data_IF_362109489530
#
_entry.id   IF_362109489530
#
_cell.length_a   1.000
_cell.length_b   1.000
_cell.length_c   1.000
_cell.angle_alpha   90.00
_cell.angle_beta   90.00
_cell.angle_gamma   90.00
#
_symmetry.space_group_name_H-M   'P 1'
#
loop_
_entity.id
_entity.type
_entity.pdbx_description
1 polymer ?
#
# COMPACT_ATOMS: atom_id res chain seq x y z
N UNK A 1 14.96 -20.95 2.58
CA UNK A 1 12.99 -20.04 1.73
C UNK A 1 12.71 -19.51 2.29
N UNK A 2 12.40 -18.66 1.67
CA UNK A 2 11.77 -17.10 2.42
C UNK A 2 10.17 -17.68 2.15
N UNK A 3 9.44 -17.58 3.33
CA UNK A 3 8.14 -18.01 3.20
C UNK A 3 7.01 -16.84 3.79
N UNK A 4 5.89 -16.66 2.86
CA UNK A 4 5.04 -15.08 3.15
C UNK A 4 3.88 -15.65 3.19
N UNK A 5 3.32 -15.18 4.31
CA UNK A 5 2.16 -15.28 4.42
C UNK A 5 0.82 -13.79 3.80
N UNK A 6 0.01 -14.22 3.18
CA UNK A 6 -1.23 -12.82 2.69
C UNK A 6 -2.28 -12.82 2.88
N UNK A 7 -3.07 -12.31 2.78
CA UNK A 7 -4.55 -12.09 2.80
C UNK A 7 -5.10 -12.59 1.71
N UNK A 8 -6.15 -13.46 1.52
CA UNK A 8 -6.53 -14.29 0.89
C UNK A 8 -7.14 -13.16 -0.61
N UNK A 9 -7.48 -13.27 -1.53
CA UNK A 9 -7.63 -12.47 -2.65
C UNK A 9 -7.27 -11.45 -2.74
N UNK A 10 -6.00 -10.62 -1.90
CA UNK A 10 -5.33 -9.62 -1.90
C UNK A 10 -4.61 -9.61 -3.75
N UNK A 11 -3.91 -8.04 -3.72
CA UNK A 11 -3.38 -7.98 -5.25
C UNK A 11 -2.37 -8.17 -5.46
N UNK A 12 -1.84 -8.21 -3.76
CA UNK A 12 -0.27 -8.49 -3.55
C UNK A 12 0.22 -10.04 -3.81
N UNK A 13 -1.04 -11.04 -4.12
CA UNK A 13 -0.53 -12.43 -4.75
C UNK A 13 -0.01 -12.51 -5.85
N UNK A 14 -0.27 -11.56 -7.17
CA UNK A 14 0.11 -11.90 -8.38
C UNK A 14 1.52 -11.31 -8.41
N UNK A 15 1.64 -9.80 -7.96
CA UNK A 15 2.98 -8.99 -7.91
C UNK A 15 4.42 -10.70 -7.11
N UNK A 16 3.91 -10.85 -5.91
CA UNK A 16 4.34 -12.29 -5.52
C UNK A 16 5.01 -13.00 -6.19
N UNK A 17 4.00 -13.51 -7.52
CA UNK A 17 4.24 -14.66 -8.19
C UNK A 17 5.55 -14.08 -9.76
N UNK A 18 5.28 -12.96 -10.20
CA UNK A 18 5.39 -11.85 -11.09
C UNK A 18 7.33 -11.72 -10.40
N UNK A 19 7.33 -11.46 -9.60
CA UNK A 19 8.63 -11.40 -8.79
C UNK A 19 9.57 -12.83 -8.20
N UNK A 20 8.55 -13.78 -8.85
CA UNK A 20 9.70 -15.23 -8.58
C UNK A 20 9.48 -16.30 -7.10
N UNK A 21 8.56 -15.19 -6.66
CA UNK A 21 8.45 -16.44 -5.33
C UNK A 21 7.18 -17.26 -5.71
N UNK A 22 7.64 -18.52 -5.55
CA UNK A 22 7.13 -19.88 -6.19
C UNK A 22 5.35 -19.59 -5.24
N UNK A 23 5.04 -20.98 -5.66
CA UNK A 23 3.55 -21.16 -4.76
C UNK A 23 3.76 -21.74 -3.55
N UNK A 24 4.46 -22.36 -3.36
CA UNK A 24 5.03 -23.16 -2.46
C UNK A 24 5.85 -22.08 -0.98
N UNK A 25 6.23 -21.23 -1.55
CA UNK A 25 6.85 -20.24 -0.33
C UNK A 25 5.68 -19.35 0.09
N UNK A 26 3.95 -19.08 -0.63
CA UNK A 26 3.11 -18.48 -0.42
C UNK A 26 1.70 -19.47 0.72
N UNK A 27 1.66 -18.81 1.70
CA UNK A 27 0.34 -19.20 2.37
C UNK A 27 -0.37 -17.76 2.83
N UNK A 28 -1.72 -18.61 2.00
CA UNK A 28 -2.60 -17.64 2.64
C UNK A 28 -4.09 -17.72 3.44
N UNK A 29 -4.40 -16.34 4.53
CA UNK A 29 -4.95 -16.74 5.58
C UNK A 29 -6.46 -15.07 5.69
N UNK A 30 -7.44 -15.87 5.98
CA UNK A 30 -8.43 -15.25 6.10
C UNK A 30 -8.53 -13.87 6.42
N UNK A 31 -7.29 -13.57 7.68
CA UNK A 31 -7.52 -12.34 8.08
C UNK A 31 -6.35 -12.26 8.96
N UNK A 32 -6.21 -10.45 8.73
CA UNK A 32 -4.64 -9.49 9.16
C UNK A 32 -4.14 -10.23 10.36
N UNK A 33 -5.16 -10.37 11.37
CA UNK A 33 -4.40 -11.01 12.89
C UNK A 33 -3.46 -12.37 12.51
N UNK A 34 -4.23 -13.27 11.67
CA UNK A 34 -4.10 -14.66 11.15
C UNK A 34 -2.45 -14.40 10.41
N UNK A 35 -2.40 -13.77 9.60
CA UNK A 35 -1.00 -13.44 9.09
C UNK A 35 -0.10 -12.71 10.18
N UNK A 36 -0.02 -11.90 10.74
CA UNK A 36 0.59 -11.55 12.12
C UNK A 36 0.92 -12.39 12.83
N UNK A 37 0.29 -13.34 12.90
CA UNK A 37 0.58 -14.24 14.21
C UNK A 37 1.36 -15.21 13.61
N UNK A 38 1.44 -15.66 12.30
CA UNK A 38 1.98 -16.56 11.38
C UNK A 38 3.38 -15.46 11.40
N UNK A 39 4.09 -14.69 11.02
CA UNK A 39 5.10 -13.85 11.31
C UNK A 39 5.37 -14.49 12.51
N UNK A 40 4.71 -13.58 13.99
CA UNK A 40 5.19 -13.98 15.12
C UNK A 40 5.65 -15.50 15.92
N UNK A 41 5.02 -16.50 14.90
CA UNK A 41 5.34 -17.53 15.49
C UNK A 41 6.55 -18.27 14.40
N UNK A 42 6.76 -17.39 13.49
CA UNK A 42 8.06 -18.28 12.69
C UNK A 42 7.76 -18.84 12.05
N UNK A 43 6.42 -19.03 11.55
CA UNK A 43 5.87 -20.09 10.49
C UNK A 43 6.16 -19.62 8.96
N UNK A 44 6.35 -18.25 8.87
CA UNK A 44 6.43 -17.75 7.68
C UNK A 44 7.53 -16.94 7.84
N UNK A 45 8.63 -16.48 7.11
CA UNK A 45 8.88 -14.70 7.46
C UNK A 45 8.80 -13.49 6.87
N UNK A 46 7.47 -13.13 6.50
CA UNK A 46 6.77 -12.10 6.00
C UNK A 46 5.59 -12.07 6.04
N UNK A 47 4.85 -10.98 5.81
CA UNK A 47 3.75 -10.78 5.44
C UNK A 47 3.44 -9.49 4.45
N UNK A 48 2.76 -8.92 3.37
CA UNK A 48 2.47 -7.86 3.05
C UNK A 48 1.07 -7.40 3.03
N UNK A 49 1.00 -6.02 3.08
CA UNK A 49 0.09 -5.59 3.30
C UNK A 49 -0.17 -3.93 3.16
N UNK A 50 -1.04 -2.86 2.73
CA UNK A 50 -0.62 -1.82 2.92
C UNK A 50 -0.17 -0.98 3.73
N UNK A 51 0.35 0.44 4.24
CA UNK A 51 1.42 0.56 4.89
C UNK A 51 0.13 0.63 5.99
N UNK A 52 -0.76 1.82 6.02
CA UNK A 52 -1.80 1.35 6.86
C UNK A 52 -2.35 0.81 7.67
N UNK A 53 -2.98 -0.77 7.22
CA UNK A 53 -2.72 -1.62 7.94
C UNK A 53 -1.85 -2.66 8.42
N UNK A 54 -0.78 -2.35 7.64
CA UNK A 54 0.63 -2.92 8.15
C UNK A 54 0.92 -2.08 9.79
N UNK A 55 0.80 -0.81 9.65
CA UNK A 55 1.39 -0.10 10.86
C UNK A 55 0.12 -0.59 11.77
N UNK A 56 -1.05 -0.46 11.52
CA UNK A 56 -2.37 -0.76 12.38
C UNK A 56 -2.08 -1.98 13.25
N UNK A 57 -1.31 -3.21 12.61
CA UNK A 57 -1.62 -4.64 12.53
C UNK A 57 0.04 -4.31 13.70
N UNK A 58 1.19 -4.24 13.31
CA UNK A 58 2.30 -4.15 14.09
C UNK A 58 1.96 -3.47 15.19
N UNK A 59 1.33 -1.94 15.51
CA UNK A 59 1.39 -1.41 17.04
C UNK A 59 -0.12 -2.66 17.70
N UNK A 60 -0.77 -3.21 17.29
CA UNK A 60 -1.52 -4.50 17.66
C UNK A 60 -0.89 -5.41 18.20
N UNK A 61 0.30 -5.36 18.06
CA UNK A 61 0.81 -7.12 18.01
C UNK A 61 1.94 -6.68 19.04
N UNK A 62 2.94 -8.07 19.69
CA UNK A 62 4.21 -8.01 20.03
C UNK A 62 5.52 -7.48 19.45
N UNK A 63 5.51 -6.35 19.63
CA UNK A 63 6.26 -5.92 18.54
C UNK A 63 7.50 -6.15 18.95
N UNK A 64 8.13 -7.41 19.46
CA UNK A 64 9.32 -7.69 19.72
C UNK A 64 9.49 -9.19 19.10
N UNK A 65 8.60 -9.13 18.39
CA UNK A 65 8.41 -11.05 17.39
C UNK A 65 7.99 -10.27 15.61
N UNK A 66 7.42 -9.17 15.71
CA UNK A 66 7.34 -8.39 14.45
C UNK A 66 7.73 -6.91 14.46
N UNK A 67 8.41 -6.74 12.93
CA UNK A 67 8.42 -5.10 13.12
C UNK A 67 7.72 -4.84 11.07
N UNK A 68 7.97 -3.76 10.92
CA UNK A 68 7.56 -3.33 9.51
C UNK A 68 9.25 -3.15 9.00
N UNK A 69 8.95 -3.40 8.40
CA UNK A 69 10.06 -3.69 7.23
C UNK A 69 10.61 -2.47 6.72
N UNK A 70 11.68 -1.58 7.53
CA UNK A 70 11.97 -0.28 6.88
C UNK A 70 13.32 -0.19 7.14
N UNK A 71 13.69 0.73 5.74
CA UNK A 71 13.22 1.00 4.13
C UNK A 71 12.85 0.23 3.32
N UNK A 72 11.42 0.40 2.90
CA UNK A 72 10.99 -0.29 2.15
C UNK A 72 11.11 0.09 0.48
N UNK A 73 11.46 -0.33 -0.93
CA UNK A 73 11.53 0.04 -1.62
C UNK A 73 10.41 -0.72 -2.95
N UNK A 74 8.87 -0.23 -3.13
CA UNK A 74 8.26 -0.92 -4.14
C UNK A 74 8.96 -1.75 -5.13
N UNK A 75 8.13 -3.03 -5.67
CA UNK A 75 9.19 -3.85 -6.25
C UNK A 75 8.30 -3.08 -8.06
N UNK A 76 9.56 -3.50 -8.83
CA UNK A 76 9.28 -3.05 -9.96
C UNK A 76 9.09 -4.43 -10.81
N UNK A 77 7.78 -4.21 -11.43
CA UNK A 77 7.43 -5.87 -12.53
C UNK A 77 6.99 -4.84 -13.62
N UNK A 78 7.61 -5.77 -15.00
CA UNK A 78 7.50 -5.16 -16.44
C UNK A 78 8.64 -3.78 -16.75
N UNK A 79 9.42 -3.30 -15.50
CA UNK A 79 10.16 -2.28 -15.63
C UNK A 79 9.35 -0.77 -14.97
N UNK A 80 8.45 -1.45 -14.52
CA UNK A 80 7.22 0.27 -13.46
C UNK A 80 7.15 -0.09 -11.96
N UNK A 81 7.52 0.76 -11.46
CA UNK A 81 7.23 0.32 -9.96
C UNK A 81 5.50 0.14 -9.83
N UNK A 82 5.37 -0.91 -9.25
CA UNK A 82 4.06 -1.38 -8.36
C UNK A 82 3.33 -0.52 -7.01
N UNK A 83 2.93 0.71 -7.73
CA UNK A 83 2.74 1.67 -6.95
C UNK A 83 1.15 1.84 -7.31
N UNK A 84 0.26 1.65 -6.37
CA UNK A 84 -0.99 1.81 -6.44
C UNK A 84 -1.39 3.29 -6.02
N UNK A 85 -2.38 4.21 -6.69
CA UNK A 85 -2.67 5.35 -6.57
C UNK A 85 -4.10 5.08 -5.96
N UNK A 86 -4.40 5.90 -4.72
CA UNK A 86 -5.79 5.77 -4.32
C UNK A 86 -6.48 7.44 -4.98
N UNK A 87 -7.09 7.58 -5.55
CA UNK A 87 -7.97 8.47 -5.89
C UNK A 87 -9.60 9.13 -5.53
N UNK A 88 -9.68 10.25 -5.57
CA UNK A 88 -11.60 10.49 -5.47
C UNK A 88 -12.37 10.30 -6.47
N UNK A 89 -13.24 9.28 -6.27
CA UNK A 89 -13.90 9.41 -7.96
C UNK A 89 -15.39 10.09 -7.51
N UNK A 90 -15.67 10.57 -8.79
CA UNK A 90 -16.64 10.89 -9.00
C UNK A 90 -17.80 10.69 -10.36
N UNK A 91 -18.88 10.87 -10.32
CA UNK A 91 -19.75 10.16 -11.90
C UNK A 91 -19.37 11.23 -12.87
N UNK A 92 -19.69 10.46 -13.83
CA UNK A 92 -19.16 10.70 -15.68
C UNK A 92 -19.23 12.38 -15.56
N UNK A 93 -20.87 12.66 -15.05
CA UNK A 93 -21.57 14.03 -15.08
C UNK A 93 -21.25 15.28 -14.45
N UNK A 94 -20.52 14.53 -13.31
CA UNK A 94 -20.08 15.78 -12.10
C UNK A 94 -18.63 15.86 -12.55
N UNK A 95 -18.43 16.74 -13.91
CA UNK A 95 -17.07 17.21 -14.10
C UNK A 95 -16.80 18.61 -13.74
N UNK A 96 -18.17 19.24 -13.30
CA UNK A 96 -17.58 20.75 -12.45
C UNK A 96 -17.26 20.28 -10.92
N UNK A 97 -17.85 19.68 -10.52
CA UNK A 97 -17.17 19.25 -8.71
C UNK A 97 -16.03 18.63 -8.93
N UNK A 98 -15.73 17.23 -10.15
CA UNK A 98 -14.19 16.94 -10.05
C UNK A 98 -13.14 18.52 -10.76
N UNK A 99 -13.58 19.25 -11.32
CA UNK A 99 -12.63 20.33 -11.44
C UNK A 99 -12.29 21.21 -10.19
N UNK A 100 -13.67 21.28 -9.59
CA UNK A 100 -13.19 22.18 -8.21
C UNK A 100 -12.56 21.43 -7.05
N UNK A 101 -12.97 20.04 -7.05
CA UNK A 101 -12.02 19.08 -6.16
C UNK A 101 -10.70 19.18 -6.57
N UNK A 102 -10.32 19.13 -7.84
CA UNK A 102 -8.70 19.02 -8.23
C UNK A 102 -8.33 20.25 -7.76
N UNK A 103 -8.73 21.31 -8.38
CA UNK A 103 -8.43 22.98 -7.74
C UNK A 103 -8.30 22.94 -6.32
N UNK A 104 -9.04 22.64 -5.52
CA UNK A 104 -8.51 23.04 -4.01
C UNK A 104 -7.44 22.04 -3.43
N UNK A 105 -7.45 20.38 -4.06
CA UNK A 105 -6.34 19.52 -3.91
C UNK A 105 -4.75 19.89 -4.27
N UNK A 106 -4.84 20.88 -5.17
CA UNK A 106 -3.48 20.98 -5.42
C UNK A 106 -2.90 22.39 -4.95
N UNK A 107 -4.14 23.03 -4.04
CA UNK A 107 -3.80 24.58 -3.47
C UNK A 107 -3.18 23.40 -2.10
N UNK A 108 -3.97 22.18 -1.62
CA UNK A 108 -3.32 21.82 -0.39
C UNK A 108 -2.07 20.77 -0.49
N UNK A 109 -1.63 20.61 -1.88
CA UNK A 109 -0.61 20.32 -2.17
C UNK A 109 0.65 20.95 -2.34
N UNK A 110 0.82 22.02 -2.89
CA UNK A 110 1.32 23.36 -3.54
C UNK A 110 1.65 24.08 -1.90
N UNK A 111 0.14 24.15 -0.77
CA UNK A 111 0.78 25.02 0.07
C UNK A 111 1.50 24.14 1.48
N UNK A 112 1.88 22.64 0.88
CA UNK A 112 2.55 21.44 1.80
C UNK A 112 1.08 21.34 2.88
N UNK A 113 0.04 21.54 3.23
CA UNK A 113 -1.00 21.49 4.45
C UNK A 113 -1.75 19.46 3.90
N UNK A 114 -0.77 19.46 3.08
CA UNK A 114 -1.83 18.13 2.50
C UNK A 114 -0.55 17.01 3.55
N UNK A 115 0.70 17.64 3.60
CA UNK A 115 1.32 16.59 4.73
C UNK A 115 0.95 16.77 5.99
N UNK A 116 0.61 17.90 6.46
CA UNK A 116 -0.07 17.77 7.76
C UNK A 116 -1.41 17.07 8.22
N UNK A 117 -1.57 17.05 7.12
CA UNK A 117 -3.03 15.94 7.20
C UNK A 117 -2.50 14.72 7.35
N UNK A 118 -1.51 14.31 6.61
CA UNK A 118 -1.09 12.94 6.36
C UNK A 118 -0.45 12.62 7.45
N UNK A 119 0.26 13.24 8.31
CA UNK A 119 1.06 13.28 9.56
C UNK A 119 0.14 12.98 10.56
N UNK A 120 -1.08 13.07 10.73
CA UNK A 120 -2.33 13.36 11.77
C UNK A 120 -2.51 11.94 11.45
N UNK A 121 -2.64 11.06 10.27
CA UNK A 121 -2.82 10.09 10.29
C UNK A 121 -1.79 8.58 9.79
N UNK A 122 -0.31 8.93 10.54
CA UNK A 122 0.99 8.58 10.57
C UNK A 122 1.62 8.59 9.70
N UNK A 123 1.20 9.27 7.92
CA UNK A 123 2.13 9.40 6.81
C UNK A 123 2.78 10.25 6.74
N UNK A 124 3.89 10.35 6.04
CA UNK A 124 5.18 11.33 5.70
C UNK A 124 4.92 11.42 4.50
N UNK A 125 6.36 12.10 3.99
CA UNK A 125 6.88 12.85 2.65
C UNK A 125 6.79 11.54 1.38
N UNK A 126 6.85 10.20 2.14
CA UNK A 126 7.05 9.08 1.13
C UNK A 126 5.49 8.94 0.66
N UNK A 127 4.73 9.39 1.30
CA UNK A 127 3.15 8.99 0.44
C UNK A 127 2.67 10.29 -0.26
N UNK A 128 3.30 11.73 -0.57
CA UNK A 128 3.15 12.73 -0.95
C UNK A 128 2.85 12.14 -2.67
N UNK A 129 1.94 12.84 -3.13
CA UNK A 129 1.64 12.56 -4.99
C UNK A 129 3.31 12.96 -5.82
N UNK A 130 3.48 12.05 -6.26
CA UNK A 130 4.66 12.61 -7.12
C UNK A 130 3.73 13.12 -8.63
N UNK A 131 4.29 13.01 -9.92
CA UNK A 131 4.09 13.90 -10.84
C UNK A 131 3.09 13.27 -11.61
N UNK A 132 2.79 12.00 -11.22
CA UNK A 132 2.09 10.94 -11.59
C UNK A 132 0.40 12.09 -12.11
N UNK A 133 -0.25 11.78 -13.28
CA UNK A 133 -1.15 12.33 -13.67
C UNK A 133 -2.46 10.61 -13.76
N UNK A 134 -3.93 11.41 -13.71
CA UNK A 134 -4.33 10.12 -14.04
C UNK A 134 -4.60 9.95 -15.17
N UNK A 135 -3.95 10.50 -16.50
CA UNK A 135 -4.03 9.99 -17.64
C UNK A 135 -2.51 8.77 -17.64
N UNK A 136 -1.75 9.04 -16.99
CA UNK A 136 -0.61 7.96 -16.96
C UNK A 136 -0.99 6.96 -16.77
N UNK A 137 -1.57 6.96 -15.34
CA UNK A 137 -2.43 5.65 -15.38
C UNK A 137 -3.51 4.77 -15.39
N UNK A 138 -4.77 5.38 -16.31
CA UNK A 138 -5.61 5.28 -16.71
C UNK A 138 -6.03 5.42 -18.26
N UNK A 139 -5.42 5.90 -18.77
CA UNK A 139 -5.55 6.58 -20.44
C UNK A 139 -4.91 5.16 -21.05
N UNK A 140 -5.92 3.92 -20.93
CA UNK A 140 -6.22 2.86 -22.17
C UNK A 140 -7.09 3.08 -22.57
#
# INVERSE_FOLDING_TARGET
DVKVSIMAGANQHEFLKELGVKENQIETSDSISSNIAAVSSGRVDATVMTEATLREAVESADQSKVEEAKPFTQPEIGGESVMSYGAAVFRKEDNELREAYNAELKKLIDSGKILEIYEEFGFGEDNLPDDVTTEDRCGQ
#
